data_IF_084241587223
#
_entry.id   IF_084241587223
#
_cell.length_a   1.000
_cell.length_b   1.000
_cell.length_c   1.000
_cell.angle_alpha   90.00
_cell.angle_beta   90.00
_cell.angle_gamma   90.00
#
_symmetry.space_group_name_H-M   'P 1'
#
loop_
_entity.id
_entity.type
_entity.pdbx_description
1 polymer ?
#
# COMPACT_ATOMS: atom_id res chain seq x y z
N UNK A 1 -22.52 3.60 -9.41
CA UNK A 1 -22.79 2.82 -10.79
C UNK A 1 -21.76 2.45 -11.85
N UNK A 2 -20.50 3.89 -11.54
CA UNK A 2 -19.68 3.57 -12.56
C UNK A 2 -18.48 2.73 -12.07
N UNK A 3 -18.51 2.02 -10.33
CA UNK A 3 -17.74 1.05 -9.73
C UNK A 3 -18.48 -0.31 -9.69
N UNK A 4 -19.73 -0.65 -10.12
CA UNK A 4 -20.89 -1.32 -10.31
C UNK A 4 -20.30 -2.90 -11.14
N UNK A 5 -20.30 -4.17 -11.30
CA UNK A 5 -20.10 -4.78 -12.23
C UNK A 5 -21.09 -5.07 -12.68
N UNK A 6 -22.15 -4.03 -13.23
CA UNK A 6 -23.38 -4.28 -14.20
C UNK A 6 -23.04 -5.32 -15.28
N UNK A 7 -21.75 -4.91 -16.16
CA UNK A 7 -21.49 -5.89 -17.39
C UNK A 7 -21.47 -7.57 -17.19
N UNK A 8 -20.90 -7.67 -15.27
CA UNK A 8 -20.69 -9.04 -15.27
C UNK A 8 -21.82 -9.89 -15.17
N UNK A 9 -23.50 -9.15 -14.70
CA UNK A 9 -24.81 -9.43 -14.65
C UNK A 9 -25.35 -9.65 -16.35
N UNK A 10 -24.78 -8.55 -17.04
CA UNK A 10 -25.18 -9.01 -18.91
C UNK A 10 -24.49 -10.31 -18.91
N UNK A 11 -23.11 -10.18 -18.80
CA UNK A 11 -22.89 -11.50 -18.95
C UNK A 11 -23.15 -12.89 -18.70
N UNK A 12 -23.52 -13.10 -17.46
CA UNK A 12 -23.99 -14.25 -16.78
C UNK A 12 -25.35 -14.30 -17.74
N UNK A 13 -26.14 -13.70 -18.27
CA UNK A 13 -27.48 -13.99 -18.95
C UNK A 13 -26.79 -14.09 -20.08
N UNK A 14 -25.84 -13.47 -20.69
CA UNK A 14 -25.68 -13.45 -21.98
C UNK A 14 -24.98 -14.96 -22.39
N UNK A 15 -24.20 -15.42 -21.48
CA UNK A 15 -23.69 -16.75 -21.46
C UNK A 15 -24.44 -17.34 -21.57
N UNK A 16 -25.89 -17.72 -20.62
CA UNK A 16 -26.62 -18.92 -20.50
C UNK A 16 -27.27 -18.93 -21.76
N UNK A 17 -27.52 -17.41 -22.65
CA UNK A 17 -28.37 -17.82 -23.74
C UNK A 17 -27.22 -18.28 -24.96
N UNK A 18 -26.22 -17.76 -25.05
CA UNK A 18 -25.34 -19.08 -25.85
C UNK A 18 -25.25 -20.46 -25.66
N UNK A 19 -25.20 -20.90 -24.16
CA UNK A 19 -25.30 -22.49 -23.80
C UNK A 19 -26.40 -22.97 -24.24
N UNK A 20 -27.91 -22.58 -24.46
CA UNK A 20 -28.98 -22.40 -25.08
C UNK A 20 -28.95 -22.65 -26.77
N UNK A 21 -28.61 -21.58 -27.09
CA UNK A 21 -28.36 -21.49 -28.54
C UNK A 21 -27.12 -22.22 -29.29
N UNK A 22 -26.26 -22.75 -28.45
CA UNK A 22 -24.94 -23.34 -28.63
C UNK A 22 -24.15 -21.81 -30.15
N UNK A 23 -24.33 -20.87 -29.92
CA UNK A 23 -24.04 -19.67 -30.68
C UNK A 23 -22.83 -18.81 -29.75
N UNK A 24 -21.83 -17.76 -30.17
CA UNK A 24 -21.57 -16.97 -29.44
C UNK A 24 -22.01 -15.45 -29.81
N UNK A 25 -21.82 -14.82 -28.56
CA UNK A 25 -22.43 -12.90 -28.40
C UNK A 25 -21.05 -12.20 -28.74
N UNK A 26 -21.51 -11.27 -29.69
CA UNK A 26 -20.30 -10.03 -29.43
C UNK A 26 -20.07 -9.52 -28.14
N UNK A 27 -19.13 -9.34 -27.69
CA UNK A 27 -18.60 -8.77 -26.31
C UNK A 27 -18.28 -7.33 -26.50
N UNK A 28 -17.83 -6.77 -27.42
CA UNK A 28 -16.82 -5.83 -27.84
C UNK A 28 -17.49 -4.71 -26.79
N UNK A 29 -16.61 -3.90 -26.46
CA UNK A 29 -16.64 -2.87 -25.80
C UNK A 29 -17.02 -1.77 -25.73
N UNK A 30 -17.65 -0.72 -25.20
CA UNK A 30 -18.11 0.64 -26.07
C UNK A 30 -19.50 0.69 -27.34
N UNK A 31 -19.78 -0.72 -27.15
CA UNK A 31 -20.64 -1.01 -28.48
C UNK A 31 -22.29 -0.96 -28.01
N UNK A 32 -22.73 -0.46 -28.47
CA UNK A 32 -24.76 -0.65 -28.24
C UNK A 32 -25.50 -1.60 -28.63
N UNK A 33 -25.22 -2.79 -27.46
CA UNK A 33 -26.37 -3.50 -27.57
C UNK A 33 -27.56 -3.37 -27.01
N UNK A 34 -28.55 -4.32 -28.27
CA UNK A 34 -30.08 -4.08 -27.61
C UNK A 34 -29.88 -5.54 -26.90
N UNK A 35 -30.11 -5.55 -25.19
CA UNK A 35 -30.55 -6.15 -24.48
C UNK A 35 -31.60 -6.83 -24.18
N UNK A 36 -33.02 -5.58 -25.15
CA UNK A 36 -34.28 -6.35 -24.72
C UNK A 36 -34.15 -7.85 -25.77
N UNK A 37 -33.90 -7.52 -26.87
CA UNK A 37 -33.39 -8.99 -27.68
C UNK A 37 -32.89 -9.92 -27.73
N UNK A 38 -32.32 -10.09 -26.60
CA UNK A 38 -31.73 -11.41 -25.75
C UNK A 38 -32.69 -11.78 -24.62
N UNK A 39 -33.14 -11.03 -24.12
CA UNK A 39 -34.63 -10.82 -22.74
C UNK A 39 -35.54 -12.09 -23.77
N UNK A 40 -35.95 -11.24 -25.04
CA UNK A 40 -36.85 -12.13 -26.01
C UNK A 40 -36.18 -13.19 -26.33
N UNK A 41 -35.28 -13.53 -26.92
CA UNK A 41 -34.57 -15.16 -27.35
C UNK A 41 -34.47 -15.82 -26.05
N UNK A 42 -34.38 -15.20 -24.40
CA UNK A 42 -34.43 -16.45 -23.58
C UNK A 42 -35.64 -16.78 -23.16
N UNK A 43 -36.96 -16.34 -23.53
CA UNK A 43 -38.78 -16.24 -23.86
C UNK A 43 -38.64 -17.45 -24.62
N UNK A 44 -38.18 -17.74 -25.53
CA UNK A 44 -38.14 -18.49 -26.69
C UNK A 44 -37.67 -19.79 -26.25
N UNK A 45 -36.86 -20.17 -25.36
CA UNK A 45 -36.44 -21.27 -24.73
C UNK A 45 -37.09 -21.37 -23.16
N UNK A 46 -37.98 -21.18 -22.57
CA UNK A 46 -38.62 -21.17 -21.98
C UNK A 46 -38.11 -20.70 -20.27
N UNK A 47 -36.80 -19.75 -20.50
CA UNK A 47 -36.10 -19.07 -19.69
C UNK A 47 -36.85 -17.88 -18.81
N UNK A 48 -36.72 -17.66 -17.88
CA UNK A 48 -36.89 -16.58 -17.35
C UNK A 48 -35.46 -15.70 -17.78
N UNK A 49 -36.41 -14.36 -18.48
CA UNK A 49 -35.68 -13.07 -19.16
C UNK A 49 -34.71 -12.44 -18.61
N UNK A 50 -34.85 -13.06 -17.02
CA UNK A 50 -33.41 -11.97 -16.47
C UNK A 50 -32.48 -13.10 -16.04
N UNK A 51 -32.66 -14.31 -16.19
CA UNK A 51 -31.29 -15.27 -15.72
C UNK A 51 -32.01 -15.48 -14.56
N UNK A 52 -33.28 -15.63 -13.95
CA UNK A 52 -33.44 -15.77 -12.40
C UNK A 52 -34.15 -17.28 -12.93
N UNK A 53 -34.02 -18.34 -11.61
CA UNK A 53 -34.43 -19.85 -11.90
C UNK A 53 -35.29 -20.16 -10.50
N UNK A 54 -36.15 -21.07 -10.37
CA UNK A 54 -36.43 -21.66 -8.99
C UNK A 54 -35.38 -23.22 -9.11
N UNK A 55 -35.08 -22.75 -7.81
CA UNK A 55 -34.20 -23.90 -7.07
C UNK A 55 -34.68 -24.61 -6.04
N UNK A 56 -33.84 -26.07 -5.78
CA UNK A 56 -34.55 -26.94 -4.85
C UNK A 56 -33.11 -27.10 -4.09
N UNK A 57 -33.42 -26.80 -2.42
CA UNK A 57 -32.88 -27.72 -1.27
C UNK A 57 -32.03 -28.96 -1.73
N UNK A 58 -30.40 -28.79 -1.66
CA UNK A 58 -29.63 -30.02 -2.51
C UNK A 58 -30.27 -31.22 -0.74
N UNK A 59 -30.35 -30.70 0.01
CA UNK A 59 -30.82 -31.41 1.34
C UNK A 59 -31.53 -32.04 1.67
N UNK A 60 -32.66 -31.31 1.58
CA UNK A 60 -34.35 -31.57 2.10
C UNK A 60 -35.17 -32.26 0.66
N UNK A 61 -34.67 -31.32 -0.88
CA UNK A 61 -35.53 -31.70 -1.84
C UNK A 61 -36.73 -30.73 -1.88
N UNK A 62 -36.75 -29.85 -0.86
CA UNK A 62 -37.79 -28.85 -0.95
C UNK A 62 -37.31 -27.64 -1.81
N UNK A 63 -38.45 -27.07 -2.79
CA UNK A 63 -38.18 -25.78 -3.47
C UNK A 63 -37.95 -24.56 -2.79
N UNK A 64 -37.31 -23.95 -3.00
CA UNK A 64 -36.57 -23.09 -2.29
C UNK A 64 -37.95 -21.65 -2.80
N UNK A 65 -38.19 -20.77 -2.09
CA UNK A 65 -39.33 -20.00 -2.25
C UNK A 65 -39.00 -18.22 -3.02
N UNK A 66 -38.15 -18.54 -3.72
CA UNK A 66 -37.56 -17.66 -4.32
C UNK A 66 -36.91 -17.53 -5.53
N UNK A 67 -36.87 -16.85 -6.38
CA UNK A 67 -36.27 -16.66 -7.80
C UNK A 67 -35.18 -16.57 -7.60
N UNK A 68 -33.67 -17.29 -8.14
CA UNK A 68 -32.19 -17.08 -8.29
C UNK A 68 -31.90 -17.06 -9.22
N UNK A 69 -30.70 -15.92 -9.84
CA UNK A 69 -30.03 -14.93 -10.40
C UNK A 69 -29.30 -16.03 -10.43
N UNK A 70 -28.93 -16.98 -11.25
CA UNK A 70 -27.56 -17.69 -11.84
C UNK A 70 -27.01 -18.13 -13.20
N UNK A 71 -26.01 -17.88 -14.07
CA UNK A 71 -25.69 -18.32 -15.11
C UNK A 71 -24.16 -18.36 -14.91
N UNK A 72 -23.33 -19.09 -16.06
CA UNK A 72 -22.33 -19.24 -16.31
C UNK A 72 -21.14 -18.20 -16.74
N UNK A 73 -19.86 -17.70 -15.98
CA UNK A 73 -19.26 -16.90 -16.47
C UNK A 73 -17.68 -17.34 -16.67
N UNK A 74 -17.53 -16.53 -17.58
CA UNK A 74 -16.00 -16.91 -17.62
C UNK A 74 -15.05 -16.20 -16.58
N UNK A 75 -14.22 -17.48 -15.61
CA UNK A 75 -13.14 -17.73 -14.95
C UNK A 75 -11.89 -17.45 -15.58
N UNK A 76 -10.95 -16.83 -14.43
CA UNK A 76 -9.52 -17.35 -15.22
C UNK A 76 -8.85 -17.46 -13.95
N UNK A 77 -8.01 -18.39 -13.85
CA UNK A 77 -7.58 -18.45 -12.95
C UNK A 77 -5.63 -18.00 -13.13
N UNK A 78 -5.08 -16.88 -12.21
CA UNK A 78 -3.82 -16.52 -12.32
C UNK A 78 -2.93 -17.34 -11.62
N UNK A 79 -1.62 -17.49 -11.89
CA UNK A 79 -0.72 -17.94 -11.17
C UNK A 79 0.31 -16.15 -10.66
N UNK A 80 0.52 -16.74 -9.32
CA UNK A 80 1.29 -16.19 -8.97
C UNK A 80 2.93 -16.86 -7.91
N UNK A 81 3.58 -16.28 -8.02
CA UNK A 81 5.13 -17.26 -8.03
C UNK A 81 5.89 -15.95 -7.02
N UNK A 82 6.40 -16.82 -5.65
CA UNK A 82 7.10 -16.13 -5.09
C UNK A 82 8.34 -15.37 -5.51
N UNK A 83 9.04 -15.91 -6.36
CA UNK A 83 9.87 -15.30 -7.00
C UNK A 83 9.99 -13.61 -7.96
N UNK A 84 8.32 -13.15 -8.20
CA UNK A 84 7.90 -12.29 -8.75
C UNK A 84 7.61 -11.36 -7.49
N UNK A 85 7.05 -11.74 -6.01
CA UNK A 85 6.86 -11.18 -4.89
C UNK A 85 7.96 -10.40 -3.83
N UNK A 86 8.95 -11.69 -4.06
CA UNK A 86 9.91 -11.08 -2.67
C UNK A 86 10.72 -9.96 -2.87
N UNK A 87 10.54 -8.77 -1.86
CA UNK A 87 11.12 -7.93 -1.77
C UNK A 87 12.25 -8.07 -0.83
N UNK A 88 13.47 -7.41 -1.24
CA UNK A 88 14.67 -7.28 -0.11
C UNK A 88 15.14 -6.25 -0.39
N UNK A 89 15.87 -5.74 0.66
CA UNK A 89 17.07 -4.24 0.57
C UNK A 89 18.42 -4.81 1.21
N UNK A 90 19.42 -4.37 0.56
CA UNK A 90 20.78 -4.41 1.52
C UNK A 90 20.93 -3.07 2.28
N UNK A 91 21.99 -2.71 2.49
CA UNK A 91 22.09 -1.76 3.60
C UNK A 91 22.27 -0.58 2.62
N UNK A 92 23.20 -0.54 1.48
CA UNK A 92 23.63 0.06 0.30
C UNK A 92 22.49 0.39 -0.63
N UNK A 93 21.04 0.46 -0.08
CA UNK A 93 20.18 0.49 -0.85
C UNK A 93 19.81 2.11 -1.57
N UNK A 94 19.27 2.13 -2.68
CA UNK A 94 18.23 3.63 -2.98
C UNK A 94 17.84 4.10 -2.09
N UNK A 95 18.24 5.52 -1.82
CA UNK A 95 17.90 6.52 -0.71
C UNK A 95 17.02 7.71 -1.52
N UNK A 96 16.22 8.16 -0.86
CA UNK A 96 15.38 9.65 -1.72
C UNK A 96 16.20 10.54 -1.40
N UNK A 97 16.52 11.74 -2.51
CA UNK A 97 17.72 12.67 -2.20
C UNK A 97 17.02 13.82 -0.68
N UNK A 98 16.15 14.13 -1.05
CA UNK A 98 15.94 14.91 0.13
C UNK A 98 15.72 14.56 1.59
N UNK A 99 15.32 13.15 2.03
CA UNK A 99 15.20 12.90 3.56
C UNK A 99 16.04 12.05 3.89
N UNK A 100 16.67 11.31 2.50
CA UNK A 100 17.53 10.03 3.07
C UNK A 100 17.21 8.80 3.72
N UNK A 101 15.70 9.00 3.21
CA UNK A 101 14.89 7.43 3.48
C UNK A 101 15.20 6.20 2.64
N UNK A 102 15.08 5.38 2.90
CA UNK A 102 14.96 4.45 2.02
C UNK A 102 14.26 4.66 0.51
N UNK A 103 14.10 4.48 -0.60
CA UNK A 103 12.65 4.82 -1.49
C UNK A 103 11.60 3.49 -1.34
N UNK A 104 10.60 4.02 -1.87
CA UNK A 104 9.54 2.92 -2.12
C UNK A 104 9.76 2.16 -3.06
N UNK A 105 9.14 1.34 -3.16
CA UNK A 105 8.63 0.27 -4.09
C UNK A 105 9.97 -1.02 -4.51
N UNK A 106 9.61 -2.17 -4.94
CA UNK A 106 10.05 -3.64 -5.17
C UNK A 106 11.28 -3.49 -6.36
N UNK A 107 10.41 -2.36 -7.07
CA UNK A 107 11.12 -2.27 -8.66
C UNK A 107 12.45 -1.76 -8.47
N UNK A 108 12.60 -0.77 -7.61
CA UNK A 108 13.23 0.78 -7.07
C UNK A 108 13.82 -0.06 -6.17
N UNK A 109 14.04 -1.34 -5.79
CA UNK A 109 15.21 -2.06 -4.66
C UNK A 109 14.49 -1.10 -3.55
N UNK A 110 13.50 -0.58 -3.33
CA UNK A 110 13.47 0.09 -2.06
C UNK A 110 12.98 -0.84 -0.80
N UNK A 111 12.50 -0.54 0.42
CA UNK A 111 12.39 -0.54 1.46
C UNK A 111 10.57 -0.74 1.36
N UNK A 112 10.56 -1.63 2.69
CA UNK A 112 8.76 -1.14 3.23
C UNK A 112 8.16 -0.03 4.59
N UNK A 113 7.06 0.18 4.30
CA UNK A 113 7.36 1.09 5.34
C UNK A 113 6.46 0.45 6.16
N UNK A 114 6.60 1.29 7.20
CA UNK A 114 6.39 1.01 9.15
C UNK A 114 6.01 1.85 9.04
N UNK A 115 3.98 2.24 8.69
CA UNK A 115 3.59 3.50 8.94
C UNK A 115 2.93 3.85 10.59
N UNK A 116 2.66 5.14 10.80
CA UNK A 116 2.11 5.67 11.77
C UNK A 116 1.48 4.16 13.15
N UNK A 117 0.65 3.59 12.45
CA UNK A 117 0.06 2.11 13.42
C UNK A 117 0.56 1.29 13.78
N UNK A 118 1.35 0.78 12.76
CA UNK A 118 2.49 -0.19 13.41
C UNK A 118 3.40 0.34 14.27
N UNK A 119 3.82 1.66 14.08
CA UNK A 119 4.67 2.45 15.20
C UNK A 119 4.12 2.18 16.57
N UNK A 120 2.53 2.78 16.62
CA UNK A 120 1.86 2.40 17.99
C UNK A 120 1.86 0.91 18.46
N UNK A 121 1.90 -0.10 17.87
CA UNK A 121 1.65 -1.15 17.67
C UNK A 121 2.78 -1.56 18.44
N UNK A 122 4.28 -0.95 18.26
CA UNK A 122 5.50 -1.10 18.55
C UNK A 122 5.81 -0.68 20.16
N UNK A 123 5.28 0.68 19.92
CA UNK A 123 5.29 1.71 20.82
C UNK A 123 4.68 0.95 21.82
N UNK A 124 3.48 0.63 22.02
CA UNK A 124 2.35 -0.46 23.15
C UNK A 124 3.29 -1.65 23.74
N UNK A 125 4.02 -2.17 22.97
CA UNK A 125 4.67 -3.44 23.69
C UNK A 125 5.95 -2.94 24.22
N UNK A 126 6.26 -2.03 24.41
CA UNK A 126 7.26 -1.32 25.01
C UNK A 126 8.98 -1.35 24.58
N UNK A 127 8.89 -1.89 23.30
CA UNK A 127 10.11 -2.47 22.57
C UNK A 127 11.21 -1.73 21.97
N UNK A 128 11.77 -0.61 22.40
CA UNK A 128 12.05 0.63 22.62
C UNK A 128 13.68 0.70 21.78
N UNK A 129 14.02 -0.71 21.34
CA UNK A 129 15.69 -1.13 20.90
C UNK A 129 15.06 -1.69 19.40
N UNK A 130 14.18 -1.98 19.05
CA UNK A 130 13.52 -1.99 18.03
C UNK A 130 13.45 -0.63 17.27
N UNK A 131 12.73 0.09 18.04
CA UNK A 131 12.24 1.09 17.33
C UNK A 131 13.27 1.76 17.33
N UNK A 132 14.04 2.18 17.86
CA UNK A 132 15.75 2.83 17.57
C UNK A 132 16.41 2.71 16.41
N UNK A 133 16.57 1.14 16.08
CA UNK A 133 17.06 0.18 15.03
C UNK A 133 15.91 0.80 13.79
N UNK A 134 14.76 0.50 13.97
CA UNK A 134 13.86 0.74 12.64
C UNK A 134 13.34 2.21 11.98
N UNK A 135 13.65 3.11 13.15
CA UNK A 135 13.64 4.54 12.71
C UNK A 135 14.53 5.23 12.85
N UNK A 136 16.10 4.81 12.78
CA UNK A 136 17.07 5.25 12.78
C UNK A 136 18.38 4.39 11.95
N UNK A 137 18.45 3.57 12.60
CA UNK A 137 20.01 2.73 11.69
C UNK A 137 19.16 2.04 10.32
N UNK A 138 18.20 1.39 10.28
CA UNK A 138 17.43 0.63 9.29
C UNK A 138 16.81 1.96 8.10
N UNK A 139 16.74 3.26 8.19
CA UNK A 139 16.84 4.38 7.86
C UNK A 139 17.00 5.00 7.19
N UNK A 140 17.31 6.51 8.20
CA UNK A 140 18.19 7.58 7.83
C UNK A 140 18.91 8.29 8.79
N UNK A 141 19.61 7.12 9.66
CA UNK A 141 21.15 7.45 10.58
C UNK A 141 21.12 8.78 10.15
N UNK A 142 21.65 9.83 10.42
CA UNK A 142 22.97 10.44 10.73
C UNK A 142 23.22 11.40 11.65
N UNK A 143 24.90 11.64 11.92
CA UNK A 143 25.28 12.10 13.25
C UNK A 143 25.76 13.19 13.05
N UNK A 144 25.48 14.54 14.00
CA UNK A 144 25.68 15.47 13.66
C UNK A 144 26.80 16.00 14.85
N UNK A 145 27.47 17.33 14.55
CA UNK A 145 27.86 17.71 16.17
C UNK A 145 27.05 19.07 16.73
N UNK A 146 26.99 19.16 17.93
CA UNK A 146 26.30 20.58 18.54
C UNK A 146 27.15 20.28 19.83
N UNK A 147 27.21 22.49 19.72
CA UNK A 147 27.12 22.94 21.19
C UNK A 147 26.46 22.16 22.38
N UNK A 148 27.13 21.41 23.51
CA UNK A 148 26.06 21.00 24.24
C UNK A 148 25.28 22.17 25.40
N UNK A 149 26.33 23.26 25.00
CA UNK A 149 25.75 24.71 26.19
C UNK A 149 24.52 25.34 25.22
N UNK A 150 24.59 25.67 24.03
CA UNK A 150 24.03 26.62 23.24
C UNK A 150 22.94 26.14 22.72
N UNK A 151 23.47 24.33 22.52
CA UNK A 151 22.23 23.78 21.70
C UNK A 151 22.40 23.41 20.07
N UNK A 152 23.54 24.80 19.52
CA UNK A 152 23.40 24.91 17.48
C UNK A 152 24.17 24.08 17.50
N UNK A 153 24.08 24.10 15.81
CA UNK A 153 25.03 23.08 15.09
C UNK A 153 26.35 24.11 15.13
N UNK A 154 27.30 23.24 15.42
CA UNK A 154 29.01 23.56 14.81
C UNK A 154 29.59 23.16 13.58
N UNK A 155 30.48 23.63 13.36
CA UNK A 155 31.39 23.59 11.86
C UNK A 155 32.10 22.65 12.64
N UNK A 156 32.57 21.16 12.10
CA UNK A 156 33.36 20.20 12.01
C UNK A 156 33.85 19.70 11.09
N UNK A 157 35.03 19.24 11.55
CA UNK A 157 35.84 18.16 10.11
C UNK A 157 36.66 17.44 11.32
N UNK A 158 35.77 16.03 11.01
CA UNK A 158 35.92 14.86 11.67
C UNK A 158 37.85 14.39 11.08
N UNK A 159 38.12 14.73 9.75
CA UNK A 159 39.51 14.87 9.48
C UNK A 159 40.70 15.08 9.88
N UNK A 160 40.42 16.55 10.29
CA UNK A 160 41.40 17.15 11.16
C UNK A 160 41.39 17.22 12.27
N UNK A 161 39.88 16.41 12.94
CA UNK A 161 39.75 16.85 14.33
C UNK A 161 39.47 18.37 14.87
N UNK A 162 38.54 19.27 13.91
CA UNK A 162 38.61 20.39 13.87
C UNK A 162 36.96 20.86 14.43
N UNK A 163 36.82 21.09 15.33
CA UNK A 163 35.94 21.84 15.73
C UNK A 163 35.50 23.31 16.61
N UNK A 164 34.83 23.88 16.15
CA UNK A 164 34.68 25.42 16.16
C UNK A 164 33.69 26.03 17.38
N UNK A 165 33.77 24.84 18.29
CA UNK A 165 33.43 24.59 19.96
C UNK A 165 34.22 23.68 20.54
N UNK A 166 34.67 24.03 22.02
CA UNK A 166 35.20 23.46 22.79
C UNK A 166 34.10 22.22 23.51
N UNK A 167 33.02 22.57 23.24
CA UNK A 167 32.00 21.86 24.20
C UNK A 167 31.27 21.28 23.04
N UNK A 168 31.64 20.76 22.34
CA UNK A 168 31.80 19.68 20.95
C UNK A 168 31.30 18.53 21.05
N UNK A 169 29.77 18.29 21.37
CA UNK A 169 29.36 16.94 21.33
C UNK A 169 28.71 16.21 20.32
N UNK A 170 28.74 14.81 19.72
CA UNK A 170 28.73 14.05 18.46
C UNK A 170 26.59 13.55 19.19
N UNK A 171 25.83 13.75 18.42
CA UNK A 171 24.37 13.26 18.36
C UNK A 171 24.05 12.32 17.03
N UNK A 172 23.60 11.58 17.57
CA UNK A 172 22.43 10.69 16.47
C UNK A 172 21.14 11.64 16.24
N UNK A 173 21.01 11.33 15.20
CA UNK A 173 19.33 11.61 14.54
C UNK A 173 19.43 10.99 13.85
N UNK A 174 17.72 11.27 12.88
CA UNK A 174 17.30 10.99 11.87
C UNK A 174 17.53 11.97 10.89
N UNK A 175 18.32 11.57 9.63
CA UNK A 175 18.08 12.70 8.89
C UNK A 175 17.17 13.71 8.82
N UNK A 176 16.05 12.86 8.64
CA UNK A 176 14.49 13.82 8.40
C UNK A 176 14.20 14.78 9.24
N UNK A 177 14.82 14.57 10.84
CA UNK A 177 15.04 15.63 11.98
C UNK A 177 15.64 16.90 11.62
N UNK A 178 16.89 16.42 11.11
CA UNK A 178 17.77 17.76 10.34
C UNK A 178 17.09 18.56 9.37
N UNK A 179 16.69 17.63 8.40
CA UNK A 179 15.90 18.14 7.21
C UNK A 179 14.46 19.57 8.12
N UNK A 180 13.88 19.00 9.14
CA UNK A 180 12.95 19.77 9.67
C UNK A 180 13.54 20.56 10.39
N UNK A 181 14.58 20.68 11.16
CA UNK A 181 15.23 21.81 11.89
C UNK A 181 15.67 23.01 10.21
N UNK A 182 16.21 22.41 9.64
CA UNK A 182 16.71 23.49 8.44
C UNK A 182 15.38 24.77 8.16
N UNK A 183 14.37 23.37 7.74
CA UNK A 183 12.98 23.85 6.98
C UNK A 183 12.64 24.91 8.24
N UNK A 184 12.26 24.45 9.63
CA UNK A 184 12.15 25.64 10.61
C UNK A 184 12.59 26.81 10.91
N UNK A 185 14.17 26.63 10.47
CA UNK A 185 14.94 27.77 10.23
C UNK A 185 14.91 28.45 9.48
N UNK A 186 14.69 27.97 8.43
CA UNK A 186 14.49 28.94 6.79
C UNK A 186 13.25 29.85 7.02
N UNK A 187 12.11 29.11 7.84
CA UNK A 187 11.12 30.31 8.47
C UNK A 187 11.15 31.36 9.12
N UNK A 188 12.48 30.88 10.16
CA UNK A 188 12.79 32.43 11.01
C UNK A 188 13.05 31.67 12.30
N UNK A 189 12.45 30.15 12.60
CA UNK A 189 12.37 29.76 13.89
C UNK A 189 13.47 29.14 14.16
N UNK A 190 13.95 29.44 15.35
CA UNK A 190 15.50 29.28 16.25
C UNK A 190 14.84 27.34 16.58
N UNK A 191 15.49 26.36 16.06
CA UNK A 191 15.05 25.14 16.85
C UNK A 191 16.87 24.90 17.33
N UNK A 192 16.91 24.63 18.60
CA UNK A 192 17.91 23.89 20.00
C UNK A 192 17.83 22.64 20.10
N UNK A 193 18.94 21.82 20.03
CA UNK A 193 19.24 20.68 20.81
C UNK A 193 19.80 20.73 21.96
N UNK A 194 19.27 20.95 22.84
CA UNK A 194 19.70 20.70 24.54
C UNK A 194 19.88 19.29 24.62
N UNK A 195 21.55 19.33 25.45
CA UNK A 195 22.05 17.77 25.84
C UNK A 195 21.62 17.88 27.53
N UNK A 196 21.79 16.65 27.90
CA UNK A 196 21.43 16.72 29.48
C UNK A 196 22.88 16.24 29.89
N UNK A 197 23.20 17.14 30.65
CA UNK A 197 24.89 16.69 31.61
C UNK A 197 24.47 15.12 31.78
N UNK A 198 25.95 14.53 31.67
CA UNK A 198 25.78 13.28 32.25
C UNK A 198 26.18 13.46 33.45
N UNK A 199 24.65 13.30 34.52
CA UNK A 199 25.24 13.31 36.07
C UNK A 199 26.27 12.19 36.55
N UNK A 200 27.69 12.34 36.54
CA UNK A 200 28.65 11.58 36.91
C UNK A 200 28.38 10.59 37.98
#
# INVERSE_FOLDING_TARGET
PSRMTIAHLIESVLAKLCCLEGTYIDGTAFENHCIDDYYQMMKKHDYQQYGDELMYNGFTGEQIQTEIFIGPTYYYRLKHMVKDKINYRGIGGPVEMMTKQPTQGRSNGGGLRIGEMETNAILAHGITGFVKETMMERSDNYHKYIDSVTGEDIIYNEKDHFYDSLNAKKIEIPYSMKLLKQEVEGLGINMKLLTKEEDE
#
